data_IF_751094422228
#
_entry.id   IF_751094422228
#
_cell.length_a   1.000
_cell.length_b   1.000
_cell.length_c   1.000
_cell.angle_alpha   90.00
_cell.angle_beta   90.00
_cell.angle_gamma   90.00
#
_symmetry.space_group_name_H-M   'P 1'
#
loop_
_entity.id
_entity.type
_entity.pdbx_description
1 polymer ?
#
# COMPACT_ATOMS: atom_id res chain seq x y z
N UNK A 1 -14.59 -6.54 -18.52
CA UNK A 1 -15.51 -7.32 -17.32
C UNK A 1 -14.65 -6.66 -16.07
N UNK A 2 -15.61 -6.67 -14.65
CA UNK A 2 -15.26 -6.12 -13.64
C UNK A 2 -13.84 -6.80 -12.40
N UNK A 3 -12.97 -6.56 -12.62
CA UNK A 3 -12.15 -7.52 -11.70
C UNK A 3 -11.73 -6.85 -10.39
N UNK A 4 -12.16 -7.53 -9.17
CA UNK A 4 -12.58 -7.05 -7.75
C UNK A 4 -11.12 -6.98 -7.46
N UNK A 5 -10.05 -7.54 -7.06
CA UNK A 5 -8.91 -7.24 -7.00
C UNK A 5 -8.28 -6.34 -7.21
N UNK A 6 -8.16 -5.65 -8.82
CA UNK A 6 -8.15 -4.86 -9.35
C UNK A 6 -8.35 -3.24 -8.89
N UNK A 7 -9.64 -3.45 -8.71
CA UNK A 7 -10.30 -2.23 -8.21
C UNK A 7 -10.16 -1.92 -6.82
N UNK A 8 -9.80 -2.87 -5.38
CA UNK A 8 -9.28 -2.87 -4.56
C UNK A 8 -7.86 -2.20 -3.86
N UNK A 9 -7.13 -3.01 -5.24
CA UNK A 9 -5.72 -2.77 -5.44
C UNK A 9 -5.29 -0.85 -5.77
N UNK A 10 -5.92 -0.56 -6.32
CA UNK A 10 -6.30 0.86 -7.16
C UNK A 10 -6.54 1.76 -6.17
N UNK A 11 -7.78 1.31 -5.13
CA UNK A 11 -7.92 1.97 -4.35
C UNK A 11 -6.88 2.38 -3.38
N UNK A 12 -6.05 1.18 -2.54
CA UNK A 12 -5.14 1.03 -1.92
C UNK A 12 -4.50 2.18 -2.19
N UNK A 13 -3.83 1.56 -3.61
CA UNK A 13 -2.34 3.10 -4.22
C UNK A 13 -2.94 4.50 -3.67
N UNK A 14 -4.53 4.96 -3.96
CA UNK A 14 -4.53 6.23 -3.79
C UNK A 14 -4.82 6.77 -2.28
N UNK A 15 -5.11 5.87 -1.41
CA UNK A 15 -5.00 6.11 -0.30
C UNK A 15 -3.38 6.38 0.51
N UNK A 16 -2.63 5.45 -0.32
CA UNK A 16 -0.84 5.78 0.19
C UNK A 16 -0.65 7.60 0.28
N UNK A 17 -0.10 7.96 1.06
CA UNK A 17 0.51 9.50 1.05
C UNK A 17 -1.18 10.18 1.46
N UNK A 18 -1.99 10.00 1.43
CA UNK A 18 -3.56 10.90 1.34
C UNK A 18 -4.23 10.15 2.37
N UNK A 19 -3.92 8.56 3.24
CA UNK A 19 -4.46 8.27 4.60
C UNK A 19 -3.30 7.95 5.44
N UNK A 20 -3.65 8.08 6.73
CA UNK A 20 -2.56 7.02 7.64
C UNK A 20 -2.53 5.85 8.03
N UNK A 21 -1.33 5.13 7.43
CA UNK A 21 -0.88 3.42 7.37
C UNK A 21 -1.79 2.71 7.77
N UNK A 22 -2.65 3.28 8.74
CA UNK A 22 -3.33 2.13 9.45
C UNK A 22 -4.24 1.80 9.00
N UNK A 23 -4.67 2.91 8.73
CA UNK A 23 -6.22 2.81 8.08
C UNK A 23 -6.11 1.90 6.43
N UNK A 24 -4.81 2.01 5.71
CA UNK A 24 -4.82 1.18 4.64
C UNK A 24 -4.54 0.09 5.06
N UNK A 25 -3.35 -0.21 6.18
CA UNK A 25 -3.46 -1.94 6.47
C UNK A 25 -4.89 -2.77 6.91
N UNK A 26 -5.70 -1.63 8.04
CA UNK A 26 -7.10 -2.30 8.15
C UNK A 26 -8.00 -2.62 7.11
N UNK A 27 -7.53 -1.40 6.25
CA UNK A 27 -8.70 -1.64 4.76
C UNK A 27 -8.34 -3.29 3.88
N UNK A 28 -6.87 -3.29 3.97
CA UNK A 28 -6.24 -4.42 3.07
C UNK A 28 -6.78 -5.51 3.79
N UNK A 29 -6.82 -5.80 5.73
CA UNK A 29 -6.93 -6.74 6.16
C UNK A 29 -8.54 -7.21 6.14
N UNK A 30 -9.05 -5.95 5.63
CA UNK A 30 -10.59 -6.46 5.58
C UNK A 30 -11.10 -7.54 4.10
N UNK A 31 -10.64 -6.87 3.43
CA UNK A 31 -10.50 -7.74 2.06
C UNK A 31 -9.85 -9.18 2.27
N UNK A 32 -8.43 -9.25 2.75
CA UNK A 32 -7.66 -10.48 2.87
C UNK A 32 -9.01 -11.51 3.84
N UNK A 33 -9.53 -10.82 5.04
CA UNK A 33 -10.57 -11.46 6.20
C UNK A 33 -11.79 -12.14 4.68
N UNK A 34 -12.18 -11.27 3.85
CA UNK A 34 -13.07 -11.87 3.05
C UNK A 34 -13.12 -12.62 1.98
N UNK A 35 -11.79 -13.08 2.13
CA UNK A 35 -11.04 -13.84 0.92
C UNK A 35 -10.64 -13.35 -0.75
N UNK A 36 -10.73 -12.03 -1.02
CA UNK A 36 -10.31 -11.02 -1.86
C UNK A 36 -9.28 -10.74 -1.78
N UNK A 37 -8.56 -10.64 -1.12
CA UNK A 37 -6.78 -10.28 -1.07
C UNK A 37 -5.88 -12.03 -0.71
N UNK A 38 -4.88 -12.04 -0.87
CA UNK A 38 -3.86 -12.88 -0.48
C UNK A 38 -3.08 -12.37 -0.25
N UNK A 39 -2.09 -13.23 0.88
CA UNK A 39 -0.92 -12.95 1.68
C UNK A 39 -0.06 -12.46 0.69
N UNK A 40 0.26 -12.31 -0.42
CA UNK A 40 1.00 -11.64 -1.85
C UNK A 40 0.52 -10.31 -1.81
N UNK A 41 -0.51 -10.07 -1.75
CA UNK A 41 -1.45 -8.69 -1.98
C UNK A 41 -1.28 -7.85 -0.64
N UNK A 42 -1.33 -8.54 0.44
CA UNK A 42 -0.76 -7.98 1.60
C UNK A 42 0.72 -7.39 1.75
N UNK A 43 1.28 -8.60 1.38
CA UNK A 43 3.10 -8.21 1.35
C UNK A 43 3.32 -6.87 0.20
N UNK A 44 2.15 -7.14 -0.76
CA UNK A 44 2.51 -5.41 -1.86
C UNK A 44 1.96 -4.56 -1.35
N UNK A 45 0.41 -4.31 -0.69
CA UNK A 45 0.51 -3.44 0.19
C UNK A 45 1.32 -2.83 1.33
N UNK A 46 2.50 -3.34 2.15
CA UNK A 46 3.31 -3.11 3.29
C UNK A 46 4.26 -2.69 2.30
N UNK A 47 5.28 -3.13 1.13
CA UNK A 47 6.39 -2.52 0.36
C UNK A 47 5.96 -1.06 0.10
N UNK A 48 4.35 -0.81 -0.86
CA UNK A 48 3.65 -0.10 -1.38
C UNK A 48 3.72 1.04 0.08
N UNK A 49 3.47 0.83 0.70
CA UNK A 49 3.68 1.97 1.92
C UNK A 49 4.53 2.35 2.46
N UNK A 50 5.81 0.97 2.65
CA UNK A 50 7.10 1.66 2.55
C UNK A 50 8.16 2.31 1.69
N UNK A 51 7.79 1.99 0.81
CA UNK A 51 8.36 2.97 -0.45
C UNK A 51 8.04 4.56 -0.24
N UNK A 52 6.88 4.75 0.25
CA UNK A 52 6.45 6.51 0.42
C UNK A 52 7.59 7.13 1.81
N UNK A 53 8.40 6.17 2.28
CA UNK A 53 9.54 6.28 3.31
C UNK A 53 10.55 6.52 3.39
N UNK A 54 10.90 6.16 1.60
CA UNK A 54 12.44 5.80 1.32
C UNK A 54 12.78 7.39 0.72
N UNK A 55 13.65 7.51 1.51
CA UNK A 55 13.87 9.02 0.85
C UNK A 55 15.86 8.47 0.65
N UNK A 56 15.47 9.37 -1.03
CA UNK A 56 16.32 9.08 -1.35
C UNK A 56 17.83 10.17 -0.82
N UNK A 57 19.01 9.62 -0.30
CA UNK A 57 19.76 10.33 0.55
C UNK A 57 20.68 10.71 -0.83
N UNK A 58 20.48 12.16 -0.99
CA UNK A 58 21.12 12.80 -1.55
C UNK A 58 22.36 13.35 -0.62
N UNK A 59 23.41 12.91 -1.30
CA UNK A 59 24.99 12.84 -0.65
C UNK A 59 25.53 14.46 -1.34
N UNK A 60 24.48 15.66 -0.67
CA UNK A 60 25.43 16.97 -1.37
C UNK A 60 25.27 17.88 -0.08
N UNK A 61 25.76 17.67 1.21
CA UNK A 61 26.18 18.45 1.91
C UNK A 61 27.80 18.04 2.31
N UNK A 62 28.66 18.12 1.61
CA UNK A 62 29.88 18.38 1.90
C UNK A 62 30.44 19.89 1.09
N UNK A 63 30.01 20.86 2.26
CA UNK A 63 30.96 22.07 2.08
C UNK A 63 31.40 22.85 3.37
#
# INVERSE_FOLDING_TARGET
>A
MFDLRNFIMKTIRGMIGNEPDYKIQEYGLSWYNRGKLTEEDLAEIEELINKQYVVEENEEEQL
#
